data_IF_115196101963
#
_entry.id   IF_115196101963
#
_cell.length_a   1.000
_cell.length_b   1.000
_cell.length_c   1.000
_cell.angle_alpha   90.00
_cell.angle_beta   90.00
_cell.angle_gamma   90.00
#
_symmetry.space_group_name_H-M   'P 1'
#
loop_
_entity.id
_entity.type
_entity.pdbx_description
1 polymer ?
#
# COMPACT_ATOMS: atom_id res chain seq x y z
N UNK A 1 32.78 -8.97 24.15
CA UNK A 1 32.06 -7.82 24.75
C UNK A 1 31.68 -7.65 23.42
N UNK A 2 30.77 -7.45 22.64
CA UNK A 2 30.27 -6.74 21.54
C UNK A 2 29.45 -5.51 22.20
N UNK A 3 29.53 -4.37 22.26
CA UNK A 3 28.74 -3.64 22.55
C UNK A 3 27.57 -3.39 21.65
N UNK A 4 26.83 -3.60 22.19
CA UNK A 4 24.77 -3.04 21.76
C UNK A 4 24.84 -1.65 21.28
N UNK A 5 24.70 -0.79 20.21
CA UNK A 5 24.98 0.49 19.86
C UNK A 5 22.89 0.36 19.75
N UNK A 6 21.88 0.86 20.37
CA UNK A 6 20.78 1.21 20.22
C UNK A 6 20.51 2.21 19.05
N UNK A 7 19.73 1.91 18.03
CA UNK A 7 19.93 2.91 16.83
C UNK A 7 17.83 3.06 16.56
N UNK A 8 17.64 4.29 16.62
CA UNK A 8 16.51 4.65 17.05
C UNK A 8 16.52 5.57 15.34
N UNK A 9 15.99 5.47 14.37
CA UNK A 9 15.40 6.29 13.77
C UNK A 9 13.86 6.35 13.17
N UNK A 10 13.47 7.68 13.46
CA UNK A 10 12.14 7.76 13.07
C UNK A 10 11.98 8.51 11.95
N UNK A 11 11.81 8.52 10.80
CA UNK A 11 11.39 9.43 9.80
C UNK A 11 10.41 9.52 9.22
N UNK A 12 9.34 10.94 9.50
CA UNK A 12 8.05 10.83 9.55
C UNK A 12 7.73 11.79 7.96
N UNK A 13 6.98 11.27 7.11
CA UNK A 13 6.18 12.01 5.93
C UNK A 13 5.09 12.28 6.83
N UNK A 14 4.24 13.71 6.96
CA UNK A 14 3.26 13.73 7.80
C UNK A 14 2.03 12.82 8.26
N UNK A 15 2.12 12.95 9.70
CA UNK A 15 1.00 13.01 9.99
C UNK A 15 0.20 11.73 10.97
N UNK A 16 0.96 11.74 11.66
CA UNK A 16 0.45 11.82 13.51
C UNK A 16 1.51 10.83 14.29
N UNK A 17 1.99 11.27 15.61
CA UNK A 17 2.72 10.29 16.22
C UNK A 17 1.93 9.11 16.72
N UNK A 18 1.79 7.68 15.71
CA UNK A 18 1.49 6.74 16.67
C UNK A 18 2.16 5.87 17.44
N UNK A 19 1.70 5.54 19.10
CA UNK A 19 2.47 4.90 20.25
C UNK A 19 3.09 3.77 19.20
N UNK A 20 4.15 2.96 19.34
CA UNK A 20 4.63 2.07 19.02
C UNK A 20 4.18 0.92 20.58
N UNK A 21 2.83 0.47 20.70
CA UNK A 21 2.20 -0.17 21.34
C UNK A 21 2.71 -2.19 21.08
N UNK A 22 3.62 -3.17 21.88
CA UNK A 22 4.27 -4.16 21.49
C UNK A 22 3.26 -5.38 21.48
N UNK A 23 2.77 -5.65 20.65
CA UNK A 23 1.95 -6.93 20.71
C UNK A 23 2.57 -8.12 21.15
N UNK A 24 2.45 -9.16 21.82
CA UNK A 24 3.15 -10.51 22.01
C UNK A 24 3.75 -11.02 20.67
N UNK A 25 4.98 -12.04 21.31
CA UNK A 25 6.00 -12.51 20.84
C UNK A 25 5.58 -13.26 19.25
N UNK A 26 4.99 -12.66 18.33
CA UNK A 26 5.20 -13.09 16.92
C UNK A 26 6.31 -12.96 16.54
N UNK A 27 6.69 -14.12 15.80
CA UNK A 27 8.10 -14.17 15.35
C UNK A 27 8.03 -13.84 13.68
N UNK A 28 8.34 -12.37 14.08
CA UNK A 28 8.14 -11.35 12.94
C UNK A 28 9.54 -12.18 11.60
N UNK A 29 8.60 -12.25 10.46
CA UNK A 29 9.31 -12.80 9.48
C UNK A 29 10.53 -12.40 9.09
N UNK A 30 11.43 -13.45 8.47
CA UNK A 30 12.79 -12.58 8.71
C UNK A 30 13.30 -13.03 7.54
N UNK A 31 14.10 -11.54 6.91
CA UNK A 31 14.60 -11.75 5.57
C UNK A 31 16.13 -11.51 5.32
N UNK A 32 16.65 -11.79 4.13
CA UNK A 32 18.33 -11.48 4.29
C UNK A 32 18.35 -10.72 3.10
N UNK A 33 17.48 -10.41 1.98
CA UNK A 33 17.47 -9.80 0.78
C UNK A 33 16.81 -8.72 0.80
N UNK A 34 16.80 -7.68 0.29
CA UNK A 34 15.78 -6.80 -0.61
C UNK A 34 14.83 -6.95 -1.31
N UNK A 35 14.85 -8.32 -2.31
CA UNK A 35 14.22 -8.40 -3.19
C UNK A 35 13.09 -9.71 -2.59
N UNK A 36 13.45 -10.18 -1.17
CA UNK A 36 12.32 -10.69 -0.35
C UNK A 36 11.47 -10.49 0.64
N UNK A 37 12.00 -8.76 0.90
CA UNK A 37 11.40 -7.89 1.57
C UNK A 37 10.28 -7.02 0.40
N UNK A 38 10.88 -6.98 -0.44
CA UNK A 38 10.17 -6.28 -1.76
C UNK A 38 8.69 -7.23 -1.71
N UNK A 39 9.08 -8.54 -1.84
CA UNK A 39 8.03 -9.29 -2.30
C UNK A 39 6.95 -9.35 -0.84
N UNK A 40 6.91 -9.62 0.46
CA UNK A 40 6.57 -9.88 1.07
C UNK A 40 6.16 -8.14 1.62
N UNK A 41 6.15 -7.02 1.33
CA UNK A 41 5.48 -6.03 1.40
C UNK A 41 4.79 -5.99 0.14
N UNK A 42 5.20 -6.71 -1.08
CA UNK A 42 3.34 -6.48 -2.21
C UNK A 42 2.62 -7.42 -1.46
N UNK A 43 2.65 -8.97 -0.75
CA UNK A 43 1.74 -9.39 -0.24
C UNK A 43 1.07 -8.70 0.86
N UNK A 44 1.76 -7.98 1.41
CA UNK A 44 0.83 -7.31 2.59
C UNK A 44 -0.01 -5.89 1.59
N UNK A 45 0.42 -5.41 0.98
CA UNK A 45 -0.42 -4.03 -0.13
C UNK A 45 -1.14 -4.80 -0.71
N UNK A 46 -1.52 -6.07 -1.13
CA UNK A 46 -2.40 -6.82 -1.73
C UNK A 46 -3.72 -7.58 -0.68
N UNK A 47 -3.05 -7.72 0.29
CA UNK A 47 -3.94 -8.12 1.63
C UNK A 47 -4.77 -7.29 2.16
N UNK A 48 -4.19 -5.51 1.80
CA UNK A 48 -4.50 -4.39 2.32
C UNK A 48 -4.12 -4.31 3.84
N UNK A 49 -3.27 -5.00 4.56
CA UNK A 49 -2.68 -5.30 6.16
C UNK A 49 -2.39 -3.60 5.97
N UNK A 50 -2.74 -2.63 7.18
CA UNK A 50 -2.43 -1.53 8.01
C UNK A 50 -1.26 -1.53 8.45
N UNK A 51 -0.79 -2.50 9.32
CA UNK A 51 0.50 -2.68 9.96
C UNK A 51 0.94 -4.16 9.69
N UNK A 52 2.69 -3.64 9.48
CA UNK A 52 3.57 -4.93 9.08
C UNK A 52 4.66 -4.96 10.00
N UNK A 53 5.28 -6.01 10.39
CA UNK A 53 6.76 -5.89 10.89
C UNK A 53 7.68 -7.38 10.16
N UNK A 54 8.54 -6.74 10.12
CA UNK A 54 9.67 -7.86 9.72
C UNK A 54 11.36 -7.99 10.27
N UNK A 55 11.47 -8.78 10.45
CA UNK A 55 13.16 -8.58 11.01
C UNK A 55 14.54 -9.09 9.82
N UNK A 56 14.86 -8.15 9.44
CA UNK A 56 16.14 -7.95 8.84
C UNK A 56 17.67 -8.82 9.75
N UNK A 57 17.83 -9.74 9.06
CA UNK A 57 19.06 -10.64 9.96
C UNK A 57 20.31 -10.82 9.01
N UNK A 58 20.56 -10.23 7.77
CA UNK A 58 21.86 -10.17 7.14
C UNK A 58 22.58 -9.24 7.62
N UNK A 59 23.73 -9.39 8.06
CA UNK A 59 24.84 -8.39 8.66
C UNK A 59 25.34 -7.52 7.84
N UNK A 60 25.43 -8.13 5.91
CA UNK A 60 26.02 -6.85 5.25
C UNK A 60 24.64 -6.25 4.98
N UNK A 61 23.95 -6.53 5.09
CA UNK A 61 22.13 -5.49 4.55
C UNK A 61 22.11 -4.28 5.88
N UNK A 62 22.24 -5.06 7.37
CA UNK A 62 21.95 -4.00 8.69
C UNK A 62 23.40 -3.22 8.46
N UNK A 63 24.81 -3.84 7.82
CA UNK A 63 26.32 -2.63 8.25
C UNK A 63 25.68 -1.65 7.18
N UNK A 64 25.03 -2.01 6.11
CA UNK A 64 24.76 -0.94 5.47
C UNK A 64 23.41 0.53 5.24
N UNK A 65 22.49 -0.53 6.15
CA UNK A 65 21.52 0.74 6.71
C UNK A 65 21.81 1.33 7.65
N UNK A 66 22.84 0.80 8.59
CA UNK A 66 23.48 1.31 9.76
C UNK A 66 24.59 2.66 9.62
N UNK A 67 25.17 2.87 8.36
CA UNK A 67 26.11 3.47 8.23
C UNK A 67 25.36 4.89 7.32
N UNK A 68 23.77 4.78 7.57
CA UNK A 68 22.81 5.96 6.98
C UNK A 68 22.79 5.80 5.33
N UNK A 69 24.11 5.15 4.36
CA UNK A 69 23.94 5.10 2.82
C UNK A 69 22.63 4.54 2.45
N UNK A 70 22.37 3.63 3.24
CA UNK A 70 20.74 3.18 2.83
C UNK A 70 19.80 3.36 3.64
N UNK A 71 19.59 4.52 4.50
CA UNK A 71 18.42 4.35 4.85
C UNK A 71 16.85 4.73 4.16
N UNK A 72 17.04 5.38 2.32
CA UNK A 72 17.03 5.46 1.47
C UNK A 72 16.54 4.42 0.94
N UNK A 73 17.17 3.15 1.11
CA UNK A 73 16.77 1.67 0.16
C UNK A 73 15.57 1.15 1.06
N UNK A 74 15.27 1.11 2.25
CA UNK A 74 13.91 0.63 2.63
C UNK A 74 13.30 1.35 2.32
N UNK A 75 13.07 2.45 2.22
CA UNK A 75 12.22 3.86 1.47
C UNK A 75 11.68 3.55 -0.32
N UNK A 76 12.67 3.32 -1.13
CA UNK A 76 13.16 2.68 -2.15
C UNK A 76 12.48 1.24 -2.50
N UNK A 77 12.68 0.45 -1.94
CA UNK A 77 12.50 -0.91 -1.36
C UNK A 77 10.91 -0.88 -1.66
N UNK A 78 9.88 -0.79 -0.92
CA UNK A 78 8.70 0.04 -0.53
C UNK A 78 8.19 0.39 -1.49
N UNK A 79 8.62 1.98 -1.99
CA UNK A 79 7.90 2.57 -3.38
C UNK A 79 7.98 2.15 -4.54
N UNK A 80 9.49 1.12 -4.54
CA UNK A 80 9.02 0.18 -5.52
C UNK A 80 7.54 -0.90 -5.32
N UNK A 81 7.46 -1.45 -3.98
CA UNK A 81 7.20 -2.77 -4.08
C UNK A 81 5.49 -1.72 -4.43
N UNK A 82 5.33 0.00 -3.93
CA UNK A 82 4.21 0.49 -4.19
C UNK A 82 3.38 0.63 -5.78
N UNK A 83 4.84 0.89 -6.68
CA UNK A 83 4.89 1.00 -7.77
C UNK A 83 4.64 0.03 -9.11
N UNK A 84 4.67 -1.17 -8.52
CA UNK A 84 4.76 -2.15 -8.90
C UNK A 84 3.04 -2.24 -9.93
N UNK A 85 2.18 -1.72 -8.95
CA UNK A 85 0.78 -1.51 -9.51
C UNK A 85 0.40 -0.59 -9.57
N UNK A 86 -0.50 0.43 -10.36
CA UNK A 86 -0.50 2.25 -10.75
C UNK A 86 -1.88 1.52 -9.85
N UNK A 87 -2.51 0.68 -9.13
CA UNK A 87 -3.68 0.38 -8.15
C UNK A 87 -3.25 0.76 -6.77
N UNK A 88 -1.93 0.42 -6.74
CA UNK A 88 -1.44 0.52 -5.47
C UNK A 88 -0.85 2.04 -4.87
N UNK A 89 -0.66 2.86 -6.26
CA UNK A 89 0.11 4.13 -5.85
C UNK A 89 -1.15 5.52 -5.40
N UNK A 90 -2.12 5.40 -5.58
CA UNK A 90 -3.62 6.15 -5.75
C UNK A 90 -4.14 5.19 -4.42
N UNK A 91 -4.21 4.53 -3.65
CA UNK A 91 -4.86 3.58 -3.27
C UNK A 91 -4.33 3.93 -1.54
N UNK A 92 -3.57 3.87 -1.25
CA UNK A 92 -2.76 4.67 0.10
C UNK A 92 -2.99 5.76 -0.14
N UNK A 93 -3.30 6.65 1.78
CA UNK A 93 -3.36 7.81 1.84
C UNK A 93 -1.97 8.51 2.70
N UNK A 94 -1.35 7.09 3.48
CA UNK A 94 -0.01 7.50 4.57
C UNK A 94 0.77 6.11 4.75
N UNK A 95 2.03 6.59 4.44
CA UNK A 95 3.23 5.69 4.79
C UNK A 95 4.03 5.90 6.04
N UNK A 96 3.90 5.58 7.20
CA UNK A 96 4.58 5.28 7.89
C UNK A 96 5.73 4.26 8.20
N UNK A 97 7.23 4.68 8.57
CA UNK A 97 7.79 3.33 8.91
C UNK A 97 8.87 3.42 10.33
N UNK A 98 9.31 2.37 10.75
CA UNK A 98 10.20 2.86 12.14
C UNK A 98 11.09 1.45 11.92
N UNK A 99 11.96 2.18 12.20
CA UNK A 99 13.38 1.28 12.45
C UNK A 99 13.75 0.62 14.03
N UNK A 100 14.10 -0.43 14.57
CA UNK A 100 14.41 -0.58 16.33
C UNK A 100 15.46 -1.88 16.01
N UNK A 101 16.34 -1.98 16.47
CA UNK A 101 17.30 -3.01 16.29
C UNK A 101 18.83 -2.43 16.85
N UNK A 102 19.68 -3.81 16.57
CA UNK A 102 20.94 -3.87 16.84
C UNK A 102 21.50 -4.23 15.60
N UNK A 103 22.89 -4.54 15.78
CA UNK A 103 23.85 -5.18 14.65
C UNK A 103 23.73 -6.61 13.89
N UNK A 104 23.08 -7.27 14.85
CA UNK A 104 22.23 -8.43 14.84
C UNK A 104 21.15 -8.86 13.97
N UNK A 105 20.43 -7.87 14.29
CA UNK A 105 18.52 -7.31 13.78
C UNK A 105 18.60 -6.34 13.96
N UNK A 106 17.77 -5.74 12.89
CA UNK A 106 16.77 -4.93 12.67
C UNK A 106 15.28 -5.07 12.53
N UNK A 107 14.32 -4.78 13.21
CA UNK A 107 12.99 -5.09 13.18
C UNK A 107 12.68 -3.81 12.80
N UNK A 108 12.23 -3.56 11.49
CA UNK A 108 10.96 -2.89 10.89
C UNK A 108 10.01 -3.12 10.63
N UNK A 109 9.28 -1.90 11.07
CA UNK A 109 7.86 -1.82 11.32
C UNK A 109 6.91 -0.44 10.06
N UNK A 110 5.95 -1.05 9.41
CA UNK A 110 5.31 -0.19 8.54
C UNK A 110 4.10 -0.36 8.94
N UNK A 111 3.47 1.26 8.65
CA UNK A 111 1.97 1.29 9.25
C UNK A 111 1.61 1.88 7.65
N UNK A 112 0.51 1.66 6.82
CA UNK A 112 0.12 1.79 5.73
C UNK A 112 -1.32 2.51 6.28
N UNK A 113 -1.67 3.89 5.81
CA UNK A 113 -3.36 4.08 5.45
C UNK A 113 -3.93 3.65 4.27
N UNK A 114 -5.29 2.86 4.25
CA UNK A 114 -5.53 2.51 2.75
C UNK A 114 -6.84 3.57 2.65
N UNK A 115 -6.92 4.01 1.32
CA UNK A 115 -8.46 4.40 1.02
C UNK A 115 -8.98 3.34 0.76
N UNK A 116 -9.67 2.07 1.05
CA UNK A 116 -10.53 0.80 1.62
C UNK A 116 -10.25 0.35 2.38
N UNK A 117 -10.92 -0.02 2.59
CA UNK A 117 -10.84 -1.93 4.21
C UNK A 117 -10.63 -2.98 3.04
N UNK A 118 -10.09 -4.29 3.43
CA UNK A 118 -10.38 -5.65 2.77
C UNK A 118 -11.88 -5.43 2.72
N UNK A 119 -12.68 -5.30 3.18
CA UNK A 119 -14.02 -5.72 2.93
C UNK A 119 -14.30 -5.12 1.68
N UNK A 120 -14.12 -3.57 1.01
CA UNK A 120 -14.71 -2.77 0.41
C UNK A 120 -13.64 -3.21 -1.11
N UNK A 121 -12.46 -3.37 -1.04
CA UNK A 121 -11.27 -4.02 -1.89
C UNK A 121 -12.54 -5.23 -3.14
N UNK A 122 -12.91 -6.31 -1.47
CA UNK A 122 -13.64 -7.49 -1.99
C UNK A 122 -14.85 -7.50 -2.87
N UNK A 123 -15.50 -6.39 -2.41
CA UNK A 123 -16.99 -5.54 -2.79
C UNK A 123 -16.92 -5.26 -4.16
N UNK A 124 -15.73 -4.35 -3.94
CA UNK A 124 -15.60 -3.05 -5.35
C UNK A 124 -15.31 -4.35 -6.22
N UNK A 125 -14.16 -5.23 -6.25
CA UNK A 125 -13.50 -5.93 -7.08
C UNK A 125 -14.59 -7.18 -8.04
N UNK A 126 -15.44 -7.54 -6.76
CA UNK A 126 -16.88 -8.43 -7.92
C UNK A 126 -18.11 -7.23 -8.46
N UNK A 127 -17.96 -6.35 -8.06
CA UNK A 127 -18.77 -5.06 -8.39
C UNK A 127 -18.22 -4.45 -10.01
N UNK A 128 -16.33 -4.47 -9.94
CA UNK A 128 -15.89 -4.61 -11.30
C UNK A 128 -16.54 -5.18 -12.04
N UNK A 129 -16.25 -6.88 -11.70
CA UNK A 129 -16.11 -8.13 -12.38
C UNK A 129 -17.33 -7.88 -13.36
N UNK A 130 -18.74 -7.81 -12.34
CA UNK A 130 -20.24 -7.46 -12.70
C UNK A 130 -20.21 -6.43 -13.99
N UNK A 131 -19.99 -5.63 -13.81
CA UNK A 131 -19.69 -4.61 -14.84
C UNK A 131 -19.15 -4.65 -15.63
N UNK A 132 -17.70 -5.22 -15.85
CA UNK A 132 -17.13 -5.10 -17.11
C UNK A 132 -17.98 -6.49 -18.05
N UNK A 133 -18.41 -7.29 -17.31
CA UNK A 133 -18.98 -8.18 -17.76
C UNK A 133 -20.55 -7.61 -18.47
N UNK A 134 -21.03 -6.75 -18.21
CA UNK A 134 -22.41 -5.95 -18.89
C UNK A 134 -21.79 -5.15 -19.91
N UNK A 135 -20.84 -4.04 -19.89
CA UNK A 135 -20.15 -3.30 -20.71
C UNK A 135 -19.37 -3.65 -21.78
N UNK A 136 -18.52 -4.96 -21.53
CA UNK A 136 -17.17 -5.54 -22.76
C UNK A 136 -17.87 -6.79 -23.05
N UNK A 137 -17.93 -6.90 -24.72
CA UNK A 137 -18.02 -8.28 -25.32
C UNK A 137 -16.58 -8.48 -26.24
N UNK A 138 -16.52 -9.69 -26.49
CA UNK A 138 -15.47 -10.39 -27.33
C UNK A 138 -14.97 -9.48 -28.06
N UNK A 139 -16.03 -9.29 -29.02
CA UNK A 139 -15.44 -8.62 -30.02
C UNK A 139 -14.74 -6.94 -30.11
N UNK A 140 -14.87 -6.30 -29.17
CA UNK A 140 -14.22 -4.96 -28.42
C UNK A 140 -12.94 -5.28 -28.92
N UNK A 141 -12.19 -3.91 -29.71
CA UNK A 141 -11.04 -3.63 -29.86
C UNK A 141 -10.78 -3.12 -28.18
N UNK A 142 -9.25 -3.06 -28.05
CA UNK A 142 -8.90 -2.27 -26.69
C UNK A 142 -9.52 -1.24 -26.79
N UNK A 143 -9.42 0.08 -27.30
CA UNK A 143 -9.36 1.31 -27.29
C UNK A 143 -11.61 1.33 -27.27
N UNK A 144 -12.06 0.43 -27.42
CA UNK A 144 -13.15 0.49 -27.47
C UNK A 144 -13.85 -0.08 -26.38
N UNK A 145 -13.13 -1.02 -25.63
CA UNK A 145 -13.15 -1.35 -24.43
C UNK A 145 -12.53 -0.74 -23.08
N UNK A 146 -11.53 0.16 -23.16
CA UNK A 146 -11.50 1.70 -22.43
C UNK A 146 -12.55 2.42 -22.79
N UNK A 147 -13.12 3.27 -23.91
CA UNK A 147 -14.06 3.66 -24.14
C UNK A 147 -15.29 3.25 -23.21
N UNK A 148 -15.66 1.84 -23.13
CA UNK A 148 -16.90 1.75 -22.50
C UNK A 148 -16.80 1.48 -21.31
N UNK A 149 -15.76 1.34 -20.35
CA UNK A 149 -15.48 1.82 -18.85
C UNK A 149 -15.03 3.14 -18.62
N UNK A 150 -14.64 3.64 -19.50
CA UNK A 150 -14.92 5.18 -18.84
C UNK A 150 -16.31 6.12 -19.50
N UNK A 151 -16.73 5.57 -20.27
CA UNK A 151 -18.45 5.70 -20.43
C UNK A 151 -19.14 5.49 -19.11
N UNK A 152 -19.18 4.09 -18.80
CA UNK A 152 -19.94 3.86 -17.82
C UNK A 152 -19.46 4.60 -16.66
N UNK A 153 -18.31 4.81 -16.16
CA UNK A 153 -18.09 5.68 -14.94
C UNK A 153 -18.54 7.34 -14.93
N UNK A 154 -18.09 7.66 -15.89
CA UNK A 154 -18.67 9.10 -16.65
C UNK A 154 -20.43 9.45 -16.26
N UNK A 155 -20.88 8.25 -16.91
CA UNK A 155 -22.31 8.76 -16.99
C UNK A 155 -22.90 7.48 -15.33
N UNK A 156 -22.10 7.14 -14.31
CA UNK A 156 -22.58 6.60 -13.42
C UNK A 156 -22.15 7.66 -12.42
N UNK A 157 -21.58 8.94 -12.05
CA UNK A 157 -20.60 9.06 -11.24
C UNK A 157 -20.71 10.94 -11.58
N UNK A 158 -21.36 11.49 -10.44
CA UNK A 158 -21.06 12.85 -9.90
C UNK A 158 -20.20 13.16 -9.16
N UNK A 159 -19.19 14.07 -9.93
CA UNK A 159 -17.89 15.28 -9.30
C UNK A 159 -18.44 15.68 -8.21
N UNK A 160 -18.42 15.28 -6.83
CA UNK A 160 -18.65 16.03 -5.20
C UNK A 160 -17.52 15.75 -4.46
N UNK A 161 -16.83 16.97 -3.93
CA UNK A 161 -15.64 17.08 -2.75
C UNK A 161 -16.55 17.17 -1.80
N UNK A 162 -17.98 17.34 -1.04
CA UNK A 162 -18.34 17.58 0.08
C UNK A 162 -19.20 16.24 0.90
N UNK A 163 -19.18 15.15 -0.02
CA UNK A 163 -19.39 14.07 0.20
C UNK A 163 -19.23 13.46 1.42
N UNK A 164 -19.92 12.89 2.64
CA UNK A 164 -19.31 12.15 3.92
C UNK A 164 -19.02 11.42 3.82
N UNK A 165 -18.58 10.28 2.91
CA UNK A 165 -17.06 9.54 2.97
C UNK A 165 -15.95 9.75 2.77
N UNK A 166 -15.60 8.46 1.79
CA UNK A 166 -14.07 9.16 1.58
C UNK A 166 -14.49 9.25 -0.10
N UNK A 167 -14.55 10.65 -0.50
CA UNK A 167 -14.72 10.62 -2.03
C UNK A 167 -13.38 10.47 -2.75
N UNK A 168 -12.16 10.16 -2.32
CA UNK A 168 -11.29 10.09 -2.93
C UNK A 168 -10.98 7.61 -3.21
N UNK A 169 -11.91 7.20 -2.59
CA UNK A 169 -11.77 6.10 -2.58
C UNK A 169 -12.73 5.62 -3.99
N UNK A 170 -12.40 4.84 -4.53
CA UNK A 170 -13.24 3.70 -6.22
C UNK A 170 -14.35 2.80 -5.34
N UNK A 171 -14.16 2.60 -4.26
CA UNK A 171 -15.52 2.45 -3.41
C UNK A 171 -16.62 3.35 -3.05
N UNK A 172 -16.01 4.35 -3.12
CA UNK A 172 -17.37 5.64 -3.23
C UNK A 172 -18.02 5.90 -4.88
N UNK A 173 -16.56 6.08 -5.73
CA UNK A 173 -17.58 6.49 -6.71
C UNK A 173 -18.72 4.77 -7.27
N UNK A 174 -17.87 3.67 -7.08
CA UNK A 174 -18.66 2.53 -7.64
C UNK A 174 -20.02 2.26 -6.92
N UNK A 175 -19.84 2.77 -5.40
CA UNK A 175 -21.25 2.02 -4.67
C UNK A 175 -22.17 3.46 -4.42
N UNK A 176 -22.06 4.81 -4.65
CA UNK A 176 -22.47 5.88 -4.20
C UNK A 176 -22.19 6.42 -5.35
N UNK A 177 -21.78 6.32 -6.78
CA UNK A 177 -21.78 7.60 -7.52
C UNK A 177 -21.25 8.62 -7.45
N UNK A 178 -20.23 9.16 -6.40
CA UNK A 178 -20.16 10.21 -6.11
C UNK A 178 -18.31 10.04 -5.76
N UNK A 179 -18.16 11.14 -6.04
CA UNK A 179 -16.34 11.06 -6.09
C UNK A 179 -15.64 12.14 -6.60
N UNK A 180 -14.04 12.31 -6.96
CA UNK A 180 -13.06 13.34 -7.30
C UNK A 180 -12.55 12.34 -8.00
N UNK A 181 -11.50 13.35 -8.83
CA UNK A 181 -10.51 13.02 -10.05
C UNK A 181 -9.89 11.26 -9.32
N UNK A 182 -8.97 11.26 -8.25
CA UNK A 182 -9.09 10.13 -7.61
C UNK A 182 -9.53 8.67 -7.70
N UNK A 183 -10.77 9.17 -7.11
CA UNK A 183 -11.92 7.95 -7.18
C UNK A 183 -11.74 7.73 -8.24
N UNK A 184 -11.64 7.99 -9.62
CA UNK A 184 -12.22 7.59 -10.82
C UNK A 184 -11.29 6.97 -11.60
N UNK A 185 -10.27 6.98 -11.31
CA UNK A 185 -8.49 6.60 -11.36
C UNK A 185 -8.21 5.31 -10.99
N UNK A 186 -8.75 4.51 -10.32
CA UNK A 186 -8.22 3.69 -9.43
C UNK A 186 -9.53 2.24 -9.14
N UNK A 187 -9.51 1.57 -10.54
CA UNK A 187 -10.15 0.38 -10.76
C UNK A 187 -9.86 -0.72 -10.26
N UNK A 188 -9.58 -1.90 -9.57
CA UNK A 188 -8.97 -2.78 -10.11
C UNK A 188 -9.13 -3.89 -11.03
N UNK A 189 -8.27 -3.87 -11.15
CA UNK A 189 -8.20 -5.16 -12.71
C UNK A 189 -7.56 -6.49 -12.97
#
# INVERSE_FOLDING_TARGET
MLKRILIVIVCILVGSIGNFTYAAENINPKFKSLDSIERYIVSQLSERNPISEFDIISSDLISQIIAGEKAELLLDTVNRAIAKSPYNLYSYSTLEYGLDGFTDRITVKYTIGYMTTPEQERDLAEAVKRVLKEIITDNMSDIEKIKAVNNFIVLNTEYNLDYAGNPYSPHTVMFKGQGVCQGYLCWPT
#
